data_IF_843845582711
#
_entry.id   IF_843845582711
#
_cell.length_a   1.000
_cell.length_b   1.000
_cell.length_c   1.000
_cell.angle_alpha   90.00
_cell.angle_beta   90.00
_cell.angle_gamma   90.00
#
_symmetry.space_group_name_H-M   'P 1'
#
loop_
_entity.id
_entity.type
_entity.pdbx_description
1 polymer ?
#
# COMPACT_ATOMS: atom_id res chain seq x y z
N UNK A 1 -2.59 35.89 -5.68
CA UNK A 1 -2.34 35.28 -4.05
C UNK A 1 -1.12 34.67 -4.73
N UNK A 2 -0.06 34.45 -3.77
CA UNK A 2 1.11 33.75 -3.81
C UNK A 2 0.45 32.59 -3.77
N UNK A 3 0.52 31.26 -4.06
CA UNK A 3 0.52 29.97 -3.43
C UNK A 3 1.91 29.71 -2.48
N UNK A 4 1.01 29.57 -0.77
CA UNK A 4 1.91 28.62 -0.07
C UNK A 4 2.23 27.46 -0.40
N UNK A 5 4.21 27.54 -0.14
CA UNK A 5 4.80 25.96 -0.53
C UNK A 5 4.82 24.94 -0.02
N UNK A 6 3.40 24.82 0.78
CA UNK A 6 3.10 23.73 1.53
C UNK A 6 2.21 22.87 0.59
N UNK A 7 1.51 23.63 -0.32
CA UNK A 7 0.84 22.76 -1.35
C UNK A 7 1.79 22.26 -2.34
N UNK A 8 2.73 23.20 -2.89
CA UNK A 8 3.92 22.63 -3.60
C UNK A 8 4.25 20.94 -3.53
N UNK A 9 4.77 21.23 -2.34
CA UNK A 9 5.14 20.03 -1.35
C UNK A 9 3.67 19.09 -1.73
N UNK A 10 3.03 19.58 -1.30
CA UNK A 10 1.93 17.92 -0.97
C UNK A 10 1.59 17.70 -2.78
N UNK A 11 1.28 18.95 -3.83
CA UNK A 11 1.07 18.18 -5.23
C UNK A 11 2.38 17.67 -5.72
N UNK A 12 3.84 17.71 -5.00
CA UNK A 12 4.69 17.10 -5.46
C UNK A 12 4.67 15.85 -5.05
N UNK A 13 4.40 15.53 -3.55
CA UNK A 13 4.04 14.13 -3.05
C UNK A 13 3.15 13.27 -3.38
N UNK A 14 1.70 13.97 -3.56
CA UNK A 14 0.46 13.58 -4.68
C UNK A 14 1.59 12.72 -6.15
N UNK A 15 2.03 13.28 -6.88
CA UNK A 15 2.49 12.79 -8.40
C UNK A 15 3.44 11.94 -8.06
N UNK A 16 4.33 12.26 -7.04
CA UNK A 16 5.43 10.74 -6.28
C UNK A 16 4.58 9.98 -6.20
N UNK A 17 3.45 9.66 -5.38
CA UNK A 17 2.53 8.63 -4.90
C UNK A 17 2.08 7.82 -5.92
N UNK A 18 1.38 8.64 -6.63
CA UNK A 18 0.63 8.45 -7.86
C UNK A 18 1.74 7.43 -8.92
N UNK A 19 2.89 8.06 -9.13
CA UNK A 19 3.60 6.85 -10.23
C UNK A 19 3.99 5.90 -9.13
N UNK A 20 4.19 5.88 -8.14
CA UNK A 20 5.15 4.73 -7.27
C UNK A 20 3.57 4.21 -7.32
N UNK A 21 2.54 4.16 -6.96
CA UNK A 21 1.62 2.81 -7.02
C UNK A 21 1.08 2.49 -8.12
N UNK A 22 1.47 3.30 -9.33
CA UNK A 22 1.28 2.91 -10.76
C UNK A 22 2.10 1.73 -11.57
N UNK A 23 3.64 1.74 -10.43
CA UNK A 23 4.00 0.79 -10.96
C UNK A 23 4.02 -0.26 -9.91
N UNK A 24 3.98 0.11 -8.92
CA UNK A 24 4.66 -1.52 -7.51
C UNK A 24 2.93 -2.17 -7.96
N UNK A 25 1.43 -1.78 -7.91
CA UNK A 25 0.41 -2.34 -7.78
C UNK A 25 0.01 -2.71 -9.05
N UNK A 26 -0.15 -1.34 -9.86
CA UNK A 26 -0.70 -1.02 -11.67
C UNK A 26 -0.22 -2.06 -12.14
N UNK A 27 1.05 -1.57 -12.33
CA UNK A 27 2.31 -2.51 -13.88
C UNK A 27 2.01 -3.43 -13.71
N UNK A 28 2.42 -4.06 -12.23
CA UNK A 28 3.15 -5.16 -12.18
C UNK A 28 1.57 -6.17 -12.46
N UNK A 29 0.36 -6.30 -11.60
CA UNK A 29 -0.86 -6.74 -11.92
C UNK A 29 -1.04 -6.88 -13.08
N UNK A 30 -1.39 -5.83 -13.65
CA UNK A 30 -2.00 -5.85 -15.34
C UNK A 30 -0.50 -6.28 -16.73
N UNK A 31 0.37 -6.35 -16.72
CA UNK A 31 2.06 -6.82 -17.64
C UNK A 31 2.11 -8.07 -16.82
N UNK A 32 1.43 -8.43 -16.23
CA UNK A 32 1.84 -10.20 -15.37
C UNK A 32 1.25 -11.12 -16.59
N UNK A 33 0.50 -10.95 -17.21
CA UNK A 33 -0.09 -12.14 -18.11
C UNK A 33 1.03 -12.15 -19.34
N UNK A 34 1.18 -11.05 -19.83
CA UNK A 34 1.96 -10.92 -21.32
C UNK A 34 3.85 -11.55 -20.72
N UNK A 35 3.95 -11.33 -18.99
CA UNK A 35 5.28 -11.52 -18.82
C UNK A 35 5.31 -13.19 -18.68
N UNK A 36 4.28 -13.93 -18.45
CA UNK A 36 4.28 -15.18 -18.26
C UNK A 36 4.54 -15.96 -19.35
N UNK A 37 3.63 -15.50 -20.43
CA UNK A 37 3.52 -15.88 -21.59
C UNK A 37 5.06 -15.72 -22.71
N UNK A 38 5.36 -14.31 -22.43
CA UNK A 38 6.57 -13.66 -23.43
C UNK A 38 8.40 -15.02 -22.28
N UNK A 39 8.16 -14.82 -21.28
CA UNK A 39 9.21 -15.80 -20.35
C UNK A 39 8.94 -17.31 -20.41
N UNK A 40 7.49 -17.58 -20.27
CA UNK A 40 7.31 -19.37 -20.23
C UNK A 40 7.83 -19.83 -19.15
N UNK A 41 7.45 -18.67 -18.35
CA UNK A 41 7.56 -19.04 -16.31
C UNK A 41 6.31 -19.34 -16.28
N UNK A 42 6.16 -20.12 -14.84
CA UNK A 42 5.30 -20.67 -14.32
C UNK A 42 4.71 -19.67 -13.36
N UNK A 43 3.32 -19.07 -12.80
CA UNK A 43 2.66 -18.79 -11.81
C UNK A 43 3.87 -18.77 -10.33
N UNK A 44 3.84 -19.23 -10.14
CA UNK A 44 5.09 -19.12 -8.74
C UNK A 44 5.89 -18.44 -8.95
N UNK A 45 6.90 -18.73 -10.21
CA UNK A 45 8.02 -17.98 -10.85
C UNK A 45 7.37 -16.56 -10.99
N UNK A 46 6.19 -15.78 -11.39
CA UNK A 46 5.78 -14.89 -11.22
C UNK A 46 6.10 -14.15 -10.17
N UNK A 47 5.44 -15.63 -9.54
CA UNK A 47 5.04 -14.91 -7.36
C UNK A 47 6.62 -14.41 -6.95
N UNK A 48 7.51 -14.63 -7.39
CA UNK A 48 8.53 -14.43 -7.19
C UNK A 48 9.49 -13.18 -7.63
N UNK A 49 9.23 -12.81 -8.45
CA UNK A 49 9.08 -11.30 -9.03
C UNK A 49 8.34 -10.39 -8.11
N UNK A 50 7.47 -10.65 -7.40
CA UNK A 50 6.82 -9.75 -6.66
C UNK A 50 6.93 -9.99 -5.17
N UNK A 51 6.87 -11.14 -4.85
CA UNK A 51 8.07 -11.37 -2.92
C UNK A 51 9.46 -10.36 -3.24
N UNK A 52 9.96 -11.01 -4.16
CA UNK A 52 11.35 -9.89 -3.83
C UNK A 52 11.48 -9.07 -4.00
N UNK A 53 10.42 -7.93 -4.50
CA UNK A 53 9.94 -6.35 -4.33
C UNK A 53 9.31 -6.59 -3.03
N UNK A 54 8.97 -7.31 -2.15
CA UNK A 54 8.02 -7.11 -1.57
C UNK A 54 9.26 -7.35 -0.13
N UNK A 55 10.05 -7.94 -0.78
CA UNK A 55 11.15 -8.13 0.65
C UNK A 55 11.97 -7.23 0.86
N UNK A 56 12.27 -6.56 -0.44
CA UNK A 56 13.57 -5.49 -0.47
C UNK A 56 12.91 -4.49 -0.39
N UNK A 57 11.10 -4.09 -0.33
CA UNK A 57 10.85 -3.20 0.30
C UNK A 57 10.77 -3.25 1.61
N UNK A 58 10.24 -4.45 2.17
CA UNK A 58 10.07 -4.52 4.02
C UNK A 58 11.37 -4.31 4.42
N UNK A 59 12.31 -4.86 4.39
CA UNK A 59 13.61 -4.79 4.84
C UNK A 59 14.40 -3.54 4.74
N UNK A 60 14.00 -2.61 4.29
CA UNK A 60 14.58 -1.52 3.80
C UNK A 60 13.72 -0.07 4.41
N UNK A 61 12.27 -0.82 4.41
CA UNK A 61 11.65 0.55 4.74
C UNK A 61 11.64 1.04 6.50
N UNK A 62 12.67 0.65 7.25
CA UNK A 62 13.11 0.98 8.69
C UNK A 62 14.24 1.77 8.18
N UNK A 63 15.01 1.60 7.49
CA UNK A 63 16.18 2.22 7.05
C UNK A 63 15.98 3.28 6.53
N UNK A 64 14.92 4.18 5.98
CA UNK A 64 14.57 4.98 5.10
C UNK A 64 14.14 5.86 6.16
N UNK A 65 12.89 5.48 6.74
CA UNK A 65 13.15 6.64 8.42
C UNK A 65 14.25 7.12 8.80
N UNK A 66 15.27 6.00 9.21
CA UNK A 66 16.63 6.54 10.25
C UNK A 66 16.73 7.73 8.83
N UNK A 67 17.16 7.13 7.69
CA UNK A 67 17.88 8.07 7.02
C UNK A 67 17.22 9.23 6.61
N UNK A 68 15.72 9.29 6.51
CA UNK A 68 15.37 10.42 6.19
C UNK A 68 15.67 11.88 7.67
N UNK A 69 15.62 10.86 8.34
CA UNK A 69 15.81 12.01 9.72
C UNK A 69 17.64 12.51 9.78
N UNK A 70 18.23 11.78 8.79
CA UNK A 70 19.31 12.20 9.11
C UNK A 70 19.97 13.34 7.80
N UNK A 71 19.54 12.99 6.78
CA UNK A 71 20.04 13.70 5.37
C UNK A 71 18.48 14.17 4.61
N UNK A 72 17.48 14.52 5.64
CA UNK A 72 16.33 14.51 5.21
C UNK A 72 15.53 14.27 4.19
N UNK A 73 13.82 14.27 3.90
CA UNK A 73 12.97 13.32 3.27
C UNK A 73 13.46 13.86 1.84
N UNK A 74 13.20 15.07 1.40
CA UNK A 74 13.68 15.84 0.17
C UNK A 74 14.83 14.39 -0.50
N UNK A 75 15.95 14.32 -0.24
CA UNK A 75 17.37 13.80 -0.71
C UNK A 75 16.56 12.48 -1.00
N UNK A 76 16.08 11.79 0.40
CA UNK A 76 15.86 10.33 0.81
C UNK A 76 15.03 10.13 -0.82
N UNK A 77 14.11 11.24 -1.12
CA UNK A 77 12.76 10.57 -2.01
C UNK A 77 13.70 10.85 -3.22
N UNK A 78 14.44 11.82 -3.32
CA UNK A 78 14.23 12.01 -4.74
C UNK A 78 15.44 11.20 -5.06
N UNK A 79 16.88 10.38 -4.40
CA UNK A 79 17.81 9.60 -4.66
C UNK A 79 17.19 8.52 -4.98
N UNK A 80 15.77 8.14 -3.87
CA UNK A 80 15.66 6.75 -4.10
C UNK A 80 14.67 6.59 -5.62
N UNK A 81 13.76 7.60 -5.90
CA UNK A 81 13.00 8.02 -7.27
C UNK A 81 14.20 7.30 -8.70
N UNK A 82 15.16 7.13 -8.58
CA UNK A 82 16.35 6.82 -9.58
C UNK A 82 16.25 5.13 -9.69
N UNK A 83 16.42 4.74 -8.15
CA UNK A 83 16.02 3.01 -7.78
C UNK A 83 14.76 2.75 -8.52
N UNK A 84 13.65 3.70 -8.20
CA UNK A 84 12.44 3.18 -8.89
C UNK A 84 12.07 3.10 -10.20
N UNK A 85 12.83 4.43 -10.77
CA UNK A 85 12.63 4.53 -12.11
C UNK A 85 13.39 3.52 -12.84
N UNK A 86 14.64 3.45 -12.15
CA UNK A 86 15.57 2.95 -13.23
C UNK A 86 15.37 1.20 -12.91
N UNK A 87 15.19 0.75 -11.99
CA UNK A 87 14.63 -0.94 -11.56
C UNK A 87 13.22 -0.91 -12.68
N UNK A 88 12.33 -0.01 -12.88
CA UNK A 88 11.33 -0.07 -13.51
C UNK A 88 11.12 0.25 -15.40
N UNK A 89 12.55 0.56 -15.87
CA UNK A 89 12.82 1.12 -16.86
C UNK A 89 13.50 -0.34 -17.31
N UNK A 90 14.85 -1.05 -16.37
CA UNK A 90 15.14 -2.31 -16.40
C UNK A 90 14.16 -3.45 -16.39
N UNK A 91 13.19 -3.49 -16.06
CA UNK A 91 11.92 -4.14 -16.06
C UNK A 91 11.59 -4.12 -17.43
N UNK A 92 11.75 -3.32 -18.42
CA UNK A 92 11.17 -3.78 -19.85
C UNK A 92 12.37 -4.21 -20.91
N UNK A 93 13.75 -4.18 -20.10
CA UNK A 93 15.10 -4.81 -20.63
C UNK A 93 15.35 -6.55 -20.26
N UNK A 94 14.29 -6.91 -19.09
CA UNK A 94 14.06 -7.94 -18.72
C UNK A 94 14.17 -9.28 -20.11
N UNK A 95 14.93 -10.46 -19.99
CA UNK A 95 14.96 -11.67 -21.16
C UNK A 95 14.06 -12.91 -20.42
N UNK A 96 14.34 -12.48 -19.21
CA UNK A 96 14.42 -13.98 -18.20
C UNK A 96 13.80 -13.74 -16.88
N UNK A 97 13.32 -14.56 -16.11
CA UNK A 97 12.89 -14.55 -14.37
C UNK A 97 13.94 -14.27 -13.70
N UNK A 98 14.96 -14.01 -13.72
CA UNK A 98 16.75 -13.86 -13.10
C UNK A 98 16.47 -12.51 -13.13
N UNK A 99 17.04 -11.75 -14.42
CA UNK A 99 16.41 -10.29 -14.65
C UNK A 99 15.34 -9.28 -13.98
N UNK A 100 14.32 -10.42 -14.14
CA UNK A 100 12.69 -9.59 -13.67
C UNK A 100 12.94 -9.46 -12.00
N UNK A 101 13.31 -10.74 -11.50
CA UNK A 101 13.66 -10.81 -9.64
C UNK A 101 14.74 -9.88 -8.92
N UNK A 102 15.56 -9.68 -9.76
CA UNK A 102 16.65 -8.41 -9.31
C UNK A 102 16.13 -7.29 -10.16
N UNK A 103 15.56 -6.61 -11.13
CA UNK A 103 15.32 -5.82 -11.46
C UNK A 103 13.92 -5.26 -10.45
N UNK A 104 13.14 -6.30 -10.55
CA UNK A 104 11.98 -5.49 -9.45
C UNK A 104 12.31 -5.50 -8.18
N UNK A 105 13.28 -6.09 -7.70
CA UNK A 105 13.40 -5.93 -6.11
C UNK A 105 14.39 -4.60 -6.28
N UNK A 106 15.34 -4.11 -7.11
CA UNK A 106 15.97 -2.66 -6.92
C UNK A 106 14.17 -1.54 -7.19
N UNK A 107 13.08 -2.00 -7.57
CA UNK A 107 12.49 -1.20 -7.24
C UNK A 107 11.17 -1.32 -6.38
N UNK A 108 11.71 -1.67 -5.67
CA UNK A 108 11.25 -2.66 -4.16
C UNK A 108 12.45 -1.52 -3.24
N UNK A 109 13.55 -1.21 -3.63
CA UNK A 109 14.98 -0.42 -2.96
C UNK A 109 14.17 1.19 -3.04
N UNK A 110 13.78 1.73 -4.61
CA UNK A 110 12.99 2.43 -4.75
C UNK A 110 12.05 2.61 -3.90
N UNK A 111 10.93 2.27 -3.68
CA UNK A 111 9.69 2.26 -3.30
C UNK A 111 9.48 2.52 -1.44
N UNK A 112 10.58 1.47 -1.13
CA UNK A 112 11.11 1.82 0.01
C UNK A 112 11.02 3.34 0.90
N UNK A 113 11.15 4.26 0.26
CA UNK A 113 12.05 5.27 0.64
C UNK A 113 11.07 6.43 0.01
N UNK A 114 9.63 6.24 0.06
CA UNK A 114 8.51 7.28 -0.39
C UNK A 114 7.58 7.44 0.72
N UNK A 115 6.87 6.45 1.32
CA UNK A 115 6.06 6.24 1.87
C UNK A 115 6.01 7.30 3.15
N UNK A 116 6.72 6.61 3.90
CA UNK A 116 7.44 7.16 5.45
C UNK A 116 7.57 8.71 5.13
N UNK A 117 8.83 9.16 4.33
CA UNK A 117 9.32 10.07 3.77
C UNK A 117 8.42 11.37 3.55
N UNK A 118 7.39 11.20 2.64
CA UNK A 118 6.89 11.63 2.06
C UNK A 118 5.86 12.16 3.73
N UNK A 119 5.21 10.90 4.24
CA UNK A 119 4.73 11.25 5.27
C UNK A 119 5.15 12.51 6.17
N UNK A 120 6.61 11.95 6.86
CA UNK A 120 7.41 13.62 8.03
C UNK A 120 7.03 14.55 7.07
N UNK A 121 7.55 14.60 5.63
CA UNK A 121 7.12 16.03 4.65
C UNK A 121 6.19 16.80 5.33
N UNK A 122 4.95 16.09 4.98
CA UNK A 122 3.44 16.78 5.02
C UNK A 122 3.10 17.26 6.34
N UNK A 123 3.83 16.36 7.20
CA UNK A 123 3.71 16.78 8.92
C UNK A 123 4.28 17.94 8.97
N UNK A 124 5.70 18.19 8.65
CA UNK A 124 6.67 19.58 8.98
C UNK A 124 5.91 20.59 8.37
N UNK A 125 5.21 20.87 6.93
CA UNK A 125 4.48 21.31 5.86
C UNK A 125 3.11 21.77 6.49
N UNK A 126 2.55 21.24 6.98
CA UNK A 126 0.92 21.44 7.80
C UNK A 126 0.93 21.61 8.91
N UNK A 127 0.38 22.28 9.66
CA UNK A 127 -0.17 22.52 10.81
C UNK A 127 -1.03 21.16 12.00
N UNK A 128 -0.73 21.51 12.81
CA UNK A 128 -1.74 20.03 13.52
C UNK A 128 -3.17 19.43 13.10
N UNK A 129 -3.87 20.99 13.22
CA UNK A 129 -5.37 21.56 12.96
C UNK A 129 -5.22 20.88 11.54
N UNK A 130 -4.30 20.84 10.53
CA UNK A 130 -4.73 20.84 9.02
C UNK A 130 -4.07 19.56 8.88
N UNK A 131 -2.75 18.90 9.22
CA UNK A 131 -2.36 17.45 8.65
C UNK A 131 -3.35 16.49 8.32
N UNK A 132 -4.61 16.02 8.83
CA UNK A 132 -5.64 15.57 8.47
C UNK A 132 -6.27 16.05 6.99
N UNK A 133 -6.33 16.99 6.61
CA UNK A 133 -6.52 17.90 5.37
C UNK A 133 -5.93 17.59 4.41
N UNK A 134 -4.24 17.49 4.82
CA UNK A 134 -3.26 17.61 3.53
C UNK A 134 -3.32 15.70 3.48
N UNK A 135 -3.28 14.82 4.29
CA UNK A 135 -3.62 13.59 4.50
C UNK A 135 -4.46 12.94 3.68
N UNK A 136 -5.79 13.64 3.74
CA UNK A 136 -6.79 13.13 3.21
C UNK A 136 -6.82 13.43 1.80
N UNK A 137 -6.16 14.54 1.08
CA UNK A 137 -5.94 14.93 -0.19
C UNK A 137 -5.18 13.80 -0.70
N UNK A 138 -3.66 13.44 0.41
CA UNK A 138 -2.76 12.56 -0.25
C UNK A 138 -3.32 11.17 -0.54
N UNK A 139 -4.24 10.48 0.13
CA UNK A 139 -4.51 9.39 0.25
C UNK A 139 -5.18 9.22 -1.50
N UNK A 140 -5.98 9.39 -1.94
CA UNK A 140 -6.45 9.01 -3.20
C UNK A 140 -5.71 8.60 -4.13
N UNK A 141 -4.10 9.63 -3.85
CA UNK A 141 -3.10 9.38 -5.39
C UNK A 141 -2.85 7.97 -5.17
N UNK A 142 -2.55 7.34 -4.15
CA UNK A 142 -2.32 5.44 -4.73
C UNK A 142 -3.72 4.86 -5.31
N UNK A 143 -4.64 4.82 -5.12
CA UNK A 143 -5.67 4.15 -5.06
C UNK A 143 -5.69 4.71 -6.98
N UNK A 144 -5.76 6.16 -7.10
CA UNK A 144 -5.84 6.65 -8.55
C UNK A 144 -4.88 6.41 -9.58
N UNK A 145 -3.46 6.22 -8.84
CA UNK A 145 -2.89 5.80 -9.79
C UNK A 145 -2.27 4.21 -10.51
N UNK A 146 -2.61 3.36 -9.44
CA UNK A 146 -2.94 2.32 -10.06
C UNK A 146 -4.28 2.12 -10.95
N UNK A 147 -5.69 2.62 -10.55
CA UNK A 147 -6.68 2.65 -11.18
C UNK A 147 -6.23 2.84 -12.44
N UNK A 148 -5.80 3.97 -12.84
CA UNK A 148 -5.37 4.25 -14.19
C UNK A 148 -4.92 3.47 -14.69
N UNK A 149 -4.05 3.14 -14.60
CA UNK A 149 -3.30 2.04 -14.95
C UNK A 149 -4.17 0.86 -15.78
N UNK A 150 -5.45 0.66 -14.86
CA UNK A 150 -6.13 -0.78 -16.00
C UNK A 150 -6.61 -0.39 -17.32
N UNK A 151 -6.90 1.43 -17.16
CA UNK A 151 -7.06 2.00 -18.88
C UNK A 151 -6.40 2.30 -19.28
N UNK A 152 -4.88 3.01 -18.87
CA UNK A 152 -3.27 3.25 -20.43
C UNK A 152 -2.80 2.15 -20.56
N UNK A 153 -2.33 0.94 -19.61
CA UNK A 153 -1.47 0.27 -19.87
C UNK A 153 -2.05 -0.68 -21.01
N UNK A 154 -3.56 -1.41 -21.09
CA UNK A 154 -3.88 -2.15 -22.30
C UNK A 154 -3.41 -1.45 -23.68
N UNK A 155 -3.60 -0.01 -23.72
CA UNK A 155 -3.46 0.55 -24.97
C UNK A 155 -2.34 0.52 -25.19
N UNK A 156 -0.91 0.88 -24.59
CA UNK A 156 0.15 0.38 -24.41
C UNK A 156 0.69 -0.88 -24.60
N UNK A 157 -0.08 -1.73 -24.09
CA UNK A 157 0.20 -3.53 -24.41
C UNK A 157 0.16 -3.55 -26.34
N UNK A 158 -1.43 -3.09 -25.97
CA UNK A 158 -1.69 -3.39 -27.28
C UNK A 158 -1.18 -3.00 -29.14
N UNK A 159 -0.45 -1.78 -28.85
CA UNK A 159 0.39 -0.78 -29.69
C UNK A 159 1.82 -1.32 -29.64
N UNK A 160 2.44 -1.17 -28.66
CA UNK A 160 3.81 -1.14 -28.52
C UNK A 160 4.48 -2.32 -27.65
N UNK A 161 3.54 -3.65 -27.30
CA UNK A 161 3.87 -4.79 -26.48
C UNK A 161 4.06 -4.20 -24.94
N UNK A 162 4.05 -5.28 -24.19
CA UNK A 162 4.33 -5.04 -22.90
C UNK A 162 5.47 -4.52 -21.76
N UNK A 163 6.91 -4.82 -22.92
CA UNK A 163 7.68 -4.05 -22.44
C UNK A 163 7.91 -2.10 -22.14
N UNK A 164 7.11 -1.48 -23.33
CA UNK A 164 6.49 -0.58 -23.26
C UNK A 164 5.78 0.31 -22.21
N UNK A 165 4.72 -0.76 -21.65
CA UNK A 165 4.54 -0.28 -20.36
C UNK A 165 5.71 0.46 -19.32
N UNK A 166 6.48 -0.82 -19.10
CA UNK A 166 7.96 -0.66 -17.92
C UNK A 166 8.80 0.69 -18.44
N UNK A 167 8.68 0.98 -19.65
CA UNK A 167 10.01 1.79 -19.93
C UNK A 167 9.20 2.91 -20.03
N UNK A 168 8.09 3.04 -19.99
CA UNK A 168 7.00 4.54 -19.84
C UNK A 168 6.96 4.98 -18.28
N UNK A 169 6.72 3.93 -17.33
CA UNK A 169 6.66 4.31 -16.03
C UNK A 169 7.97 4.54 -15.58
N UNK A 170 8.66 3.77 -16.43
CA UNK A 170 10.36 4.00 -15.67
C UNK A 170 11.00 5.07 -15.74
N UNK A 171 10.90 5.61 -17.05
CA UNK A 171 11.05 7.37 -17.50
C UNK A 171 9.84 8.35 -16.47
N UNK A 172 8.73 7.99 -16.33
CA UNK A 172 8.00 8.41 -15.06
C UNK A 172 8.28 8.76 -13.89
N UNK A 173 9.13 7.64 -13.20
CA UNK A 173 9.61 7.34 -12.08
C UNK A 173 11.21 8.00 -12.23
N UNK A 174 11.92 7.89 -13.21
CA UNK A 174 13.18 8.47 -13.01
C UNK A 174 12.78 10.14 -13.10
N UNK A 175 11.74 10.80 -13.79
CA UNK A 175 11.54 12.07 -14.07
C UNK A 175 11.12 12.46 -12.54
N UNK A 176 10.69 11.53 -11.32
CA UNK A 176 10.38 11.95 -10.09
C UNK A 176 11.50 12.48 -9.40
N UNK A 177 12.68 11.99 -10.10
CA UNK A 177 14.28 12.61 -9.29
C UNK A 177 14.40 14.12 -9.60
N UNK A 178 13.91 14.53 -10.68
CA UNK A 178 14.05 16.06 -10.84
C UNK A 178 12.69 16.45 -10.25
N UNK A 179 11.84 16.40 -10.56
CA UNK A 179 10.34 17.02 -9.95
C UNK A 179 10.93 17.27 -8.31
N UNK A 180 11.06 15.71 -7.62
CA UNK A 180 11.10 16.16 -5.89
C UNK A 180 12.91 16.96 -5.74
N UNK A 181 13.85 16.92 -6.63
CA UNK A 181 15.07 17.28 -6.04
C UNK A 181 14.62 18.88 -6.57
N UNK A 182 13.18 19.65 -6.98
CA UNK A 182 13.23 20.79 -7.26
C UNK A 182 12.38 21.34 -6.45
N UNK A 183 11.35 20.51 -6.00
CA UNK A 183 9.23 21.17 -5.39
C UNK A 183 9.63 20.78 -3.97
N UNK A 184 10.27 19.45 -3.72
CA UNK A 184 10.56 19.42 -2.15
C UNK A 184 11.22 20.04 -1.34
N UNK A 185 10.74 20.05 -0.46
CA UNK A 185 11.49 20.94 0.69
C UNK A 185 11.36 19.86 2.27
N UNK A 186 12.40 20.56 3.21
CA UNK A 186 12.30 19.80 4.29
C UNK A 186 11.50 20.32 5.35
N UNK A 187 11.79 21.26 5.79
CA UNK A 187 11.24 22.33 6.22
C UNK A 187 10.97 23.83 5.83
N UNK A 188 9.47 24.08 6.62
CA UNK A 188 9.22 25.41 5.78
C UNK A 188 9.92 26.77 6.46
N UNK A 189 10.78 26.83 7.33
CA UNK A 189 11.58 27.64 8.15
C UNK A 189 12.53 28.03 7.32
N UNK A 190 13.40 26.84 6.38
CA UNK A 190 13.90 27.17 5.39
C UNK A 190 14.24 28.13 4.54
N UNK A 191 12.53 28.28 3.69
CA UNK A 191 12.26 29.36 3.25
C UNK A 191 11.77 30.93 3.78
N UNK A 192 12.05 30.59 5.30
CA UNK A 192 11.20 31.77 5.80
C UNK A 192 9.68 31.83 5.65
N UNK A 193 8.72 30.61 6.40
CA UNK A 193 7.81 30.24 5.98
C UNK A 193 7.25 29.52 7.30
N UNK A 194 6.02 29.86 7.87
CA UNK A 194 5.57 29.04 8.87
C UNK A 194 4.57 27.45 8.25
N UNK A 195 4.59 26.41 9.12
CA UNK A 195 3.56 25.66 8.53
C UNK A 195 2.47 26.34 7.82
N UNK A 196 1.58 25.36 7.26
CA UNK A 196 0.39 26.04 6.26
C UNK A 196 -0.76 25.72 7.83
N UNK A 197 -1.68 26.68 7.87
CA UNK A 197 -2.86 26.83 9.01
C UNK A 197 -2.13 26.85 10.23
N UNK A 198 -1.34 27.07 10.64
CA UNK A 198 -0.94 27.79 12.15
C UNK A 198 -1.05 29.04 12.30
N UNK A 199 -1.39 29.02 13.34
CA UNK A 199 -2.07 30.77 13.72
C UNK A 199 -0.79 31.11 14.32
N UNK A 200 0.02 32.67 13.41
CA UNK A 200 0.80 33.26 13.90
C UNK A 200 1.18 33.75 15.71
N UNK A 201 -0.17 33.18 16.31
CA UNK A 201 0.10 33.91 17.50
C UNK A 201 0.69 32.60 18.31
N UNK A 202 1.56 31.55 17.96
CA UNK A 202 2.15 30.56 18.72
C UNK A 202 3.56 30.95 18.51
N UNK A 203 4.33 31.89 19.12
CA UNK A 203 5.45 32.15 19.44
C UNK A 203 6.24 30.56 19.74
N UNK A 204 7.28 30.86 18.92
CA UNK A 204 8.28 29.79 19.43
C UNK A 204 8.14 28.91 20.57
N UNK A 205 6.73 27.94 20.89
CA UNK A 205 6.94 27.48 21.84
C UNK A 205 7.64 25.49 21.39
N UNK A 206 9.20 25.97 22.35
CA UNK A 206 10.11 24.47 21.98
C UNK A 206 9.58 23.76 21.73
N UNK A 207 10.81 23.07 20.40
CA UNK A 207 10.65 21.63 20.35
C UNK A 207 10.18 21.10 21.70
N UNK A 208 9.14 20.41 21.80
CA UNK A 208 8.30 19.69 22.72
C UNK A 208 9.26 18.41 22.59
N UNK A 209 10.42 18.44 23.85
CA UNK A 209 11.44 17.53 24.02
C UNK A 209 10.43 16.34 24.00
N UNK A 210 10.69 15.19 23.10
CA UNK A 210 9.83 14.20 22.54
C UNK A 210 9.94 13.38 23.91
N UNK A 211 9.11 13.47 25.51
CA UNK A 211 9.49 12.99 26.84
C UNK A 211 10.12 11.41 26.39
N UNK A 212 11.05 11.54 26.84
CA UNK A 212 12.26 10.10 26.72
C UNK A 212 11.84 8.92 27.62
N UNK A 213 10.64 8.48 27.27
CA UNK A 213 9.55 7.13 27.34
C UNK A 213 11.10 6.34 27.48
N UNK A 214 11.28 5.95 28.55
CA UNK A 214 12.33 4.68 28.28
C UNK A 214 12.08 3.38 27.91
N UNK A 215 12.26 3.27 26.28
CA UNK A 215 11.36 2.66 25.31
C UNK A 215 11.57 1.10 26.10
N UNK A 216 12.55 0.52 27.09
CA UNK A 216 12.83 -0.97 26.71
C UNK A 216 11.90 -2.05 27.66
N UNK A 217 10.66 -1.14 28.29
CA UNK A 217 9.92 -1.97 29.76
C UNK A 217 8.45 -1.97 28.86
N UNK A 218 8.41 -1.08 27.97
CA UNK A 218 6.88 -0.88 26.74
C UNK A 218 6.89 -1.87 26.18
N UNK A 219 8.42 -2.08 25.41
CA UNK A 219 8.59 -3.13 24.54
C UNK A 219 8.26 -4.27 24.65
N UNK A 220 8.72 -4.71 25.69
CA UNK A 220 8.35 -6.19 26.19
C UNK A 220 7.40 -6.72 26.62
N UNK A 221 6.73 -5.86 27.62
CA UNK A 221 5.41 -6.09 28.09
C UNK A 221 4.00 -5.99 27.32
N UNK A 222 4.14 -5.02 25.69
CA UNK A 222 3.57 -5.05 24.71
C UNK A 222 3.68 -6.72 24.06
N UNK A 223 5.05 -7.01 23.80
CA UNK A 223 4.93 -8.48 22.90
C UNK A 223 5.00 -9.71 23.80
N UNK A 224 4.38 -9.48 25.22
CA UNK A 224 4.04 -10.22 26.21
C UNK A 224 2.30 -10.57 26.34
N UNK A 225 2.10 -9.54 25.47
CA UNK A 225 0.50 -9.22 25.64
C UNK A 225 -0.37 -10.10 24.31
N UNK A 226 -0.87 -10.88 24.51
CA UNK A 226 -1.70 -11.41 23.38
C UNK A 226 -2.41 -10.64 22.20
N UNK A 227 -3.01 -9.41 22.67
CA UNK A 227 -3.44 -8.33 21.86
C UNK A 227 -2.38 -8.17 20.93
N UNK A 228 -1.25 -8.02 21.04
CA UNK A 228 0.07 -7.42 19.53
C UNK A 228 -0.26 -8.60 19.27
N UNK A 229 0.18 -9.55 19.40
CA UNK A 229 -0.01 -11.25 18.61
C UNK A 229 -1.20 -10.75 17.46
N UNK A 230 -2.65 -11.22 18.37
CA UNK A 230 -3.69 -11.28 17.94
C UNK A 230 -3.65 -10.09 16.44
N UNK A 231 -3.73 -9.18 16.76
CA UNK A 231 -3.84 -7.93 15.67
C UNK A 231 -2.66 -7.93 14.60
N UNK A 232 -1.12 -8.11 14.80
CA UNK A 232 -0.25 -8.21 13.72
C UNK A 232 -0.42 -9.83 12.66
N UNK A 233 -0.67 -10.90 13.33
CA UNK A 233 -1.54 -12.02 12.42
C UNK A 233 -2.48 -11.72 12.14
N UNK A 234 -3.74 -10.87 12.61
CA UNK A 234 -4.78 -10.63 11.49
C UNK A 234 -3.89 -9.74 10.71
N UNK A 235 -3.21 -8.88 10.74
CA UNK A 235 -2.49 -7.91 9.73
C UNK A 235 -1.59 -8.71 8.73
N UNK A 236 -1.70 -10.08 9.10
CA UNK A 236 -0.21 -11.13 8.04
C UNK A 236 -2.07 -11.44 7.39
N UNK A 237 -2.43 -12.08 7.92
CA UNK A 237 -3.64 -12.82 7.23
C UNK A 237 -4.53 -11.82 6.16
N UNK A 238 -4.97 -10.56 6.63
CA UNK A 238 -5.64 -9.74 5.85
C UNK A 238 -4.74 -9.59 4.42
N UNK A 239 -3.67 -8.82 4.37
CA UNK A 239 -2.60 -8.71 4.17
C UNK A 239 -1.88 -9.99 3.04
N UNK A 240 -1.96 -11.36 3.27
CA UNK A 240 -2.00 -12.22 2.71
C UNK A 240 -3.26 -12.60 1.69
N UNK A 241 -4.41 -12.45 2.02
CA UNK A 241 -5.56 -12.42 1.49
C UNK A 241 -6.20 -11.75 0.17
N UNK A 242 -5.64 -10.71 0.28
CA UNK A 242 -5.66 -9.28 -0.61
C UNK A 242 -4.54 -9.63 -1.65
N UNK A 243 -3.06 -9.50 -1.20
CA UNK A 243 -2.35 -9.79 -2.51
C UNK A 243 -2.79 -11.16 -3.26
N UNK A 244 -3.23 -12.08 -2.50
CA UNK A 244 -3.65 -13.17 -3.37
C UNK A 244 -4.28 -12.96 -4.32
N UNK A 245 -5.13 -11.64 -4.74
CA UNK A 245 -6.06 -11.52 -5.43
C UNK A 245 -5.90 -10.01 -6.11
N UNK A 246 -5.33 -9.27 -5.57
CA UNK A 246 -4.93 -8.07 -6.55
C UNK A 246 -3.23 -8.00 -7.04
N UNK A 247 -2.48 -9.36 -6.79
CA UNK A 247 -1.41 -9.57 -7.99
C UNK A 247 -1.65 -10.09 -8.89
N UNK A 248 -2.83 -11.64 -8.91
CA UNK A 248 -3.42 -11.97 -10.18
C UNK A 248 -4.39 -11.74 -10.65
N UNK A 249 -5.61 -11.18 -9.73
CA UNK A 249 -6.61 -10.48 -10.87
C UNK A 249 -6.70 -10.49 -12.79
N UNK A 250 -5.76 -9.61 -12.92
CA UNK A 250 -5.76 -9.59 -14.09
C UNK A 250 -4.98 -10.85 -14.80
N UNK A 251 -4.10 -11.53 -14.19
CA UNK A 251 -3.86 -12.85 -14.92
C UNK A 251 -4.70 -14.31 -14.72
N UNK A 252 -5.71 -13.53 -13.19
CA UNK A 252 -7.22 -14.89 -13.48
C UNK A 252 -8.04 -14.53 -15.07
N UNK A 253 -8.34 -13.39 -14.91
CA UNK A 253 -8.67 -12.81 -16.55
C UNK A 253 -8.66 -12.96 -17.73
N UNK A 254 -7.25 -13.20 -17.64
CA UNK A 254 -6.69 -13.17 -18.87
C UNK A 254 -6.19 -14.94 -19.01
N UNK A 255 -5.86 -15.21 -18.32
CA UNK A 255 -5.19 -16.85 -18.34
C UNK A 255 -5.77 -18.14 -18.18
N UNK A 256 -6.55 -17.93 -17.27
CA UNK A 256 -8.14 -18.58 -16.63
C UNK A 256 -9.91 -18.60 -17.55
N UNK A 257 -9.78 -17.19 -17.47
CA UNK A 257 -11.29 -16.84 -17.86
C UNK A 257 -11.41 -16.44 -19.12
N UNK A 258 -10.13 -16.60 -20.12
CA UNK A 258 -9.78 -16.14 -21.32
C UNK A 258 -10.43 -14.59 -21.98
N UNK A 259 -10.32 -13.74 -20.84
CA UNK A 259 -11.31 -12.37 -21.31
C UNK A 259 -10.25 -11.76 -22.12
N UNK A 260 -10.50 -10.69 -23.14
CA UNK A 260 -9.46 -9.45 -23.69
C UNK A 260 -9.08 -8.98 -23.02
N UNK A 261 -7.78 -8.94 -23.05
CA UNK A 261 -6.52 -8.15 -22.08
C UNK A 261 -7.52 -6.41 -21.35
N UNK A 262 -8.08 -6.21 -22.62
CA UNK A 262 -8.42 -5.07 -21.88
C UNK A 262 -9.57 -5.00 -21.29
N UNK A 263 -10.80 -5.94 -21.23
CA UNK A 263 -11.36 -5.91 -20.34
C UNK A 263 -10.88 -6.46 -18.64
N UNK A 264 -9.79 -7.62 -18.77
CA UNK A 264 -9.20 -8.02 -17.44
C UNK A 264 -8.38 -6.54 -16.79
N UNK A 265 -8.14 -6.44 -17.54
CA UNK A 265 -7.13 -4.87 -17.00
C UNK A 265 -7.99 -4.15 -16.18
N UNK A 266 -9.27 -3.54 -16.80
CA UNK A 266 -10.46 -2.83 -16.32
C UNK A 266 -10.72 -3.14 -14.79
N UNK A 267 -10.42 -4.37 -14.15
CA UNK A 267 -10.73 -4.79 -12.75
C UNK A 267 -9.57 -4.39 -12.20
N UNK A 268 -8.41 -4.07 -12.28
CA UNK A 268 -7.36 -2.84 -11.46
C UNK A 268 -8.59 -1.76 -11.37
N UNK A 269 -9.02 -1.13 -12.56
CA UNK A 269 -9.55 0.21 -11.95
C UNK A 269 -10.54 0.47 -11.32
N UNK A 270 -11.50 -0.73 -11.41
CA UNK A 270 -13.16 -0.94 -11.08
C UNK A 270 -12.21 -1.28 -9.30
N UNK A 271 -11.73 -2.07 -8.87
CA UNK A 271 -10.86 -1.96 -7.20
C UNK A 271 -10.33 -1.00 -6.68
N UNK A 272 -9.73 -0.27 -7.72
CA UNK A 272 -9.09 1.10 -6.91
C UNK A 272 -9.95 2.21 -6.94
N UNK A 273 -10.65 2.64 -8.18
CA UNK A 273 -11.99 3.87 -7.75
C UNK A 273 -12.49 3.23 -7.04
N UNK A 274 -12.72 1.99 -6.52
CA UNK A 274 -14.45 1.49 -5.34
C UNK A 274 -13.16 1.62 -4.24
N UNK A 275 -12.10 1.51 -4.12
CA UNK A 275 -11.23 1.74 -2.57
C UNK A 275 -10.54 2.61 -2.61
N UNK A 276 -10.47 3.57 -3.40
CA UNK A 276 -10.88 5.60 -2.91
C UNK A 276 -12.39 5.53 -2.00
N UNK A 277 -13.24 5.26 -2.45
CA UNK A 277 -14.62 5.58 -2.22
C UNK A 277 -14.72 4.67 -0.70
N UNK A 278 -14.39 3.71 -0.58
CA UNK A 278 -14.45 2.77 0.82
C UNK A 278 -13.23 3.65 1.52
N UNK A 279 -12.06 3.83 1.35
CA UNK A 279 -10.93 4.26 2.21
C UNK A 279 -11.96 5.77 2.68
N UNK A 280 -12.54 6.48 2.44
CA UNK A 280 -13.62 7.59 2.99
C UNK A 280 -14.21 6.98 3.47
N UNK A 281 -15.21 6.42 3.04
CA UNK A 281 -16.57 6.42 4.10
C UNK A 281 -17.07 5.27 4.95
N UNK A 282 -15.82 3.89 4.80
CA UNK A 282 -15.38 3.13 6.23
C UNK A 282 -14.87 3.99 7.37
N UNK A 283 -13.49 4.51 6.69
CA UNK A 283 -13.45 4.98 7.73
C UNK A 283 -13.97 6.29 8.74
N UNK A 284 -14.81 7.20 7.90
CA UNK A 284 -15.42 7.37 8.72
C UNK A 284 -17.14 6.74 9.34
N UNK A 285 -17.32 5.35 8.92
CA UNK A 285 -18.05 5.03 9.77
C UNK A 285 -17.47 4.36 10.61
N UNK A 286 -16.16 3.70 10.70
CA UNK A 286 -15.21 3.17 12.32
C UNK A 286 -15.00 4.14 13.40
N UNK A 287 -15.38 5.47 12.81
CA UNK A 287 -15.48 6.61 14.07
C UNK A 287 -16.78 6.09 14.67
N UNK A 288 -18.02 5.68 14.42
CA UNK A 288 -19.13 5.81 14.85
C UNK A 288 -19.27 3.87 15.40
N UNK A 289 -18.92 3.28 14.66
CA UNK A 289 -19.19 1.73 15.08
C UNK A 289 -17.90 1.16 16.33
N UNK A 290 -16.91 1.52 16.15
CA UNK A 290 -15.52 1.53 16.71
C UNK A 290 -14.94 0.35 15.61
N UNK A 291 -13.60 0.39 15.81
CA UNK A 291 -12.38 0.28 14.97
C UNK A 291 -12.31 -1.33 15.20
N UNK A 292 -12.88 -1.93 16.13
CA UNK A 292 -12.57 -3.85 16.11
C UNK A 292 -14.13 -4.20 15.29
N UNK A 293 -14.96 -3.98 15.91
CA UNK A 293 -16.40 -4.69 15.20
C UNK A 293 -16.04 -3.94 13.38
N UNK A 294 -15.62 -2.91 13.01
CA UNK A 294 -15.42 -2.05 11.68
C UNK A 294 -14.12 -3.63 10.70
N UNK A 295 -13.04 -3.71 11.54
CA UNK A 295 -12.29 -4.52 11.25
C UNK A 295 -12.91 -5.88 10.76
N UNK A 296 -13.52 -6.43 12.04
CA UNK A 296 -14.40 -7.44 11.80
C UNK A 296 -15.18 -7.58 10.11
N UNK A 297 -15.99 -6.55 10.57
CA UNK A 297 -17.02 -6.78 9.48
C UNK A 297 -15.99 -6.67 8.06
N UNK A 298 -15.14 -5.33 7.82
CA UNK A 298 -14.69 -5.38 6.29
C UNK A 298 -13.96 -6.80 6.07
N UNK A 299 -13.19 -7.20 7.01
CA UNK A 299 -12.51 -8.84 6.21
C UNK A 299 -13.25 -9.71 6.04
N UNK A 300 -14.10 -9.68 7.17
CA UNK A 300 -15.44 -10.59 6.77
C UNK A 300 -16.36 -10.35 5.23
N UNK A 301 -16.55 -9.18 5.06
CA UNK A 301 -17.04 -9.09 4.00
C UNK A 301 -16.27 -9.44 2.73
N UNK A 302 -15.04 -8.89 2.74
CA UNK A 302 -13.72 -9.07 2.48
C UNK A 302 -13.41 -10.48 1.26
N UNK A 303 -13.39 -11.35 2.48
CA UNK A 303 -13.79 -12.59 2.18
C UNK A 303 -14.86 -13.20 1.13
N UNK A 304 -16.13 -12.66 1.69
CA UNK A 304 -17.12 -12.99 0.72
C UNK A 304 -17.27 -12.41 -0.83
N UNK A 305 -16.28 -11.04 -0.67
CA UNK A 305 -16.32 -10.73 -2.41
C UNK A 305 -15.71 -11.61 -3.03
N UNK A 306 -14.55 -12.27 -2.41
CA UNK A 306 -13.50 -12.91 -2.75
C UNK A 306 -14.60 -14.30 -3.10
N UNK A 307 -14.97 -14.83 -2.19
CA UNK A 307 -16.08 -15.99 -2.81
C UNK A 307 -17.47 -15.72 -3.25
N UNK A 308 -17.52 -14.56 -3.83
CA UNK A 308 -18.73 -14.77 -4.72
C UNK A 308 -18.02 -14.08 -6.17
N UNK A 309 -16.69 -13.48 -6.26
CA UNK A 309 -15.77 -13.61 -7.44
C UNK A 309 -15.53 -14.98 -7.60
N UNK A 310 -15.00 -15.78 -7.08
CA UNK A 310 -15.64 -17.23 -7.48
C UNK A 310 -16.32 -17.97 -7.96
N UNK A 311 -17.42 -17.42 -6.98
CA UNK A 311 -18.72 -18.02 -7.65
C UNK A 311 -19.37 -17.82 -8.98
N UNK A 312 -19.42 -16.46 -9.24
CA UNK A 312 -19.63 -15.56 -10.38
C UNK A 312 -19.18 -14.69 -11.36
N UNK A 313 -17.58 -15.62 -11.28
CA UNK A 313 -16.36 -15.21 -12.38
C UNK A 313 -17.13 -15.45 -13.47
N UNK A 314 -17.30 -16.49 -14.24
CA UNK A 314 -17.67 -16.15 -15.44
C UNK A 314 -18.92 -15.52 -16.28
N UNK A 315 -19.10 -14.80 -15.07
CA UNK A 315 -20.55 -13.43 -15.97
C UNK A 315 -19.11 -12.68 -15.22
N UNK A 316 -18.81 -11.93 -16.55
CA UNK A 316 -17.54 -10.56 -16.05
C UNK A 316 -18.87 -9.16 -15.44
N UNK A 317 -20.29 -9.08 -15.82
CA UNK A 317 -20.78 -7.86 -15.18
C UNK A 317 -20.70 -8.23 -13.28
N UNK A 318 -20.92 -9.62 -13.13
CA UNK A 318 -20.94 -9.98 -11.90
C UNK A 318 -19.38 -9.56 -10.79
N UNK A 319 -18.30 -10.61 -11.97
CA UNK A 319 -16.97 -10.27 -11.27
C UNK A 319 -16.84 -8.87 -10.94
N UNK A 320 -17.07 -7.83 -12.08
CA UNK A 320 -17.27 -6.27 -11.92
C UNK A 320 -17.73 -5.95 -10.69
N UNK A 321 -19.07 -6.76 -10.01
CA UNK A 321 -19.44 -6.32 -8.71
C UNK A 321 -18.62 -6.57 -8.00
N UNK A 322 -18.28 -7.67 -7.36
CA UNK A 322 -17.31 -8.81 -6.17
C UNK A 322 -16.28 -7.83 -6.48
N UNK A 323 -15.48 -7.49 -7.75
CA UNK A 323 -14.20 -6.12 -7.50
C UNK A 323 -14.50 -4.94 -7.52
N UNK A 324 -15.36 -4.65 -7.18
CA UNK A 324 -16.06 -3.13 -6.51
C UNK A 324 -16.15 -3.33 -5.19
N UNK A 325 -16.69 -4.61 -4.77
CA UNK A 325 -16.89 -5.00 -3.35
C UNK A 325 -16.17 -5.07 -2.64
N UNK A 326 -15.03 -5.97 -3.06
CA UNK A 326 -13.64 -5.60 -2.85
C UNK A 326 -13.06 -4.74 -2.37
N UNK A 327 -12.46 -3.84 -3.58
CA UNK A 327 -11.56 -3.24 -3.54
C UNK A 327 -12.66 -1.49 -2.83
N UNK A 328 -14.24 -1.84 -2.71
CA UNK A 328 -14.22 -0.69 -1.72
C UNK A 328 -13.84 -1.16 0.31
N UNK A 329 -14.03 -2.15 -0.18
CA UNK A 329 -13.59 -3.23 1.60
C UNK A 329 -12.13 -2.66 1.63
N UNK A 330 -11.19 -3.21 0.82
CA UNK A 330 -9.54 -2.98 0.38
C UNK A 330 -8.88 -1.77 0.85
N UNK A 331 -9.73 -0.38 0.45
CA UNK A 331 -9.41 0.66 0.68
C UNK A 331 -9.20 1.20 2.01
N UNK A 332 -10.34 0.65 2.78
CA UNK A 332 -10.38 0.89 4.56
C UNK A 332 -9.23 0.11 5.20
N UNK A 333 -8.62 -1.00 4.43
CA UNK A 333 -7.95 -2.25 5.49
C UNK A 333 -6.68 -1.63 6.49
N UNK A 334 -5.90 -0.82 5.72
CA UNK A 334 -4.60 0.15 5.93
C UNK A 334 -4.70 0.87 6.69
N UNK A 335 -5.81 2.09 6.63
CA UNK A 335 -6.26 3.15 7.78
C UNK A 335 -6.28 2.38 9.04
N UNK A 336 -7.43 2.17 8.92
CA UNK A 336 -8.28 1.06 10.25
C UNK A 336 -7.06 0.43 11.18
N UNK A 337 -5.95 -0.24 10.24
CA UNK A 337 -4.71 -1.23 11.37
C UNK A 337 -4.30 -0.01 12.43
N UNK A 338 -3.79 0.96 11.20
CA UNK A 338 -3.41 2.47 12.18
C UNK A 338 -4.45 3.05 12.87
N UNK A 339 -5.39 3.23 12.75
CA UNK A 339 -6.32 3.41 13.86
C UNK A 339 -6.57 2.55 15.26
N UNK A 340 -6.58 1.33 15.20
CA UNK A 340 -6.59 0.57 15.94
C UNK A 340 -5.44 0.44 16.60
N UNK A 341 -4.34 0.41 16.01
CA UNK A 341 -3.27 0.47 17.10
C UNK A 341 -2.81 1.78 18.25
N UNK A 342 -3.46 2.88 17.76
CA UNK A 342 -4.04 4.28 18.25
C UNK A 342 -4.84 3.72 19.23
N UNK A 343 -5.68 3.32 19.36
CA UNK A 343 -7.21 2.62 20.50
C UNK A 343 -6.64 1.55 21.41
N UNK A 344 -5.42 0.52 20.67
CA UNK A 344 -5.40 -0.46 21.95
C UNK A 344 -4.19 -0.15 22.29
N UNK A 345 -2.88 0.88 22.04
CA UNK A 345 -1.75 1.06 22.57
C UNK A 345 -1.73 2.16 23.15
N UNK A 346 -0.43 2.31 24.35
CA UNK A 346 0.04 3.56 24.66
C UNK A 346 0.33 4.41 23.37
N UNK A 347 -0.18 5.73 23.81
CA UNK A 347 0.45 6.47 22.71
C UNK A 347 1.61 7.06 22.65
N UNK A 348 2.64 6.84 23.97
CA UNK A 348 4.11 6.97 23.95
C UNK A 348 4.46 5.69 22.61
N UNK A 349 3.98 4.55 22.27
CA UNK A 349 4.79 3.62 21.75
C UNK A 349 3.96 3.31 20.68
N UNK A 350 3.16 4.01 20.19
CA UNK A 350 2.14 3.55 18.73
C UNK A 350 2.89 3.88 17.71
N UNK A 351 3.46 4.58 17.54
CA UNK A 351 4.87 5.06 16.31
C UNK A 351 5.16 2.86 16.19
N UNK A 352 6.11 2.98 17.11
CA UNK A 352 6.86 1.59 16.96
C UNK A 352 5.69 0.63 17.11
N UNK A 353 4.51 0.09 17.50
CA UNK A 353 3.67 -0.84 17.56
C UNK A 353 3.32 -0.77 15.59
N UNK A 354 2.86 0.58 15.53
CA UNK A 354 2.55 0.47 14.11
C UNK A 354 3.87 -0.19 12.92
N UNK A 355 5.10 0.13 13.49
CA UNK A 355 6.05 0.13 12.33
C UNK A 355 6.10 -1.71 12.42
N UNK A 356 6.55 -2.26 13.85
CA UNK A 356 5.98 -3.78 14.12
C UNK A 356 4.87 -4.54 13.55
N UNK A 357 4.18 -3.54 13.55
CA UNK A 357 2.64 -4.71 13.14
C UNK A 357 3.09 -4.62 11.07
N UNK A 358 3.32 -3.24 10.72
CA UNK A 358 3.81 -3.82 9.02
C UNK A 358 4.47 -4.77 8.62
N UNK A 359 4.96 -4.94 9.47
CA UNK A 359 5.96 -6.64 9.29
C UNK A 359 5.30 -7.37 9.08
N UNK A 360 4.26 -8.16 9.85
CA UNK A 360 3.30 -8.74 9.78
C UNK A 360 2.46 -8.35 8.41
N UNK A 361 2.07 -7.44 7.96
CA UNK A 361 1.83 -7.08 6.83
C UNK A 361 2.70 -7.19 5.52
N UNK A 362 3.88 -6.84 5.91
CA UNK A 362 4.50 -7.04 4.61
C UNK A 362 5.41 -8.42 4.47
N UNK A 363 5.20 -9.74 5.58
CA UNK A 363 5.61 -10.79 5.52
C UNK A 363 3.89 -11.27 4.79
N UNK A 364 2.99 -10.87 4.84
CA UNK A 364 1.81 -11.42 4.07
C UNK A 364 2.12 -11.08 2.65
N UNK A 365 2.15 -9.73 2.30
CA UNK A 365 2.81 -9.35 1.04
C UNK A 365 3.64 -10.17 -0.05
N UNK A 366 4.58 -10.39 0.92
CA UNK A 366 5.43 -11.17 0.57
C UNK A 366 5.16 -12.59 0.07
N UNK A 367 4.68 -13.50 1.07
CA UNK A 367 4.68 -14.88 0.81
C UNK A 367 3.11 -14.78 -0.41
N UNK A 368 2.71 -14.14 0.17
CA UNK A 368 0.93 -14.33 -1.43
C UNK A 368 1.55 -15.06 -2.01
N UNK A 369 2.14 -14.12 -3.10
CA UNK A 369 2.38 -13.79 -4.61
C UNK A 369 2.93 -15.46 -5.41
N UNK A 370 4.02 -16.02 -4.50
CA UNK A 370 4.71 -17.15 -4.64
C UNK A 370 3.64 -18.36 -4.16
N UNK A 371 3.07 -18.17 -3.28
CA UNK A 371 2.38 -19.03 -2.70
C UNK A 371 0.75 -19.82 -3.68
N UNK A 372 0.28 -18.18 -3.93
CA UNK A 372 -0.78 -17.96 -4.98
C UNK A 372 -0.46 -19.18 -6.58
N UNK A 373 0.81 -18.14 -6.84
CA UNK A 373 1.23 -19.27 -7.83
C UNK A 373 1.38 -20.48 -8.00
N UNK A 374 2.21 -21.02 -6.98
CA UNK A 374 1.93 -22.39 -6.91
C UNK A 374 1.09 -23.07 -7.00
N UNK A 375 -0.23 -22.86 -6.15
CA UNK A 375 -1.08 -23.32 -5.61
C UNK A 375 -1.77 -23.55 -6.70
N UNK A 376 -1.96 -22.21 -7.91
CA UNK A 376 -2.64 -21.97 -9.17
C UNK A 376 -1.77 -22.76 -10.13
N UNK A 377 -0.87 -23.35 -10.22
CA UNK A 377 0.41 -24.21 -10.81
C UNK A 377 -0.18 -25.61 -10.63
N UNK A 378 -0.26 -26.24 -9.41
CA UNK A 378 -0.42 -27.43 -9.01
C UNK A 378 -1.52 -27.62 -9.19
N UNK A 379 -2.64 -27.10 -9.00
CA UNK A 379 -4.03 -27.30 -9.23
C UNK A 379 -4.49 -26.88 -10.14
N UNK A 380 -4.19 -26.38 -11.23
CA UNK A 380 -4.47 -25.88 -12.74
C UNK A 380 -5.28 -24.82 -12.94
N UNK A 381 -5.85 -24.40 -11.40
CA UNK A 381 -6.57 -22.88 -11.44
C UNK A 381 -6.26 -21.90 -10.20
N UNK A 382 -6.31 -20.97 -10.63
CA UNK A 382 -6.53 -20.03 -9.16
C UNK A 382 -7.68 -19.89 -8.60
N UNK A 383 -8.87 -20.76 -8.43
CA UNK A 383 -9.85 -20.65 -7.07
C UNK A 383 -9.40 -21.27 -6.06
N UNK A 384 -8.51 -22.11 -5.89
CA UNK A 384 -8.12 -22.44 -4.63
C UNK A 384 -6.59 -21.34 -4.19
N UNK A 385 -6.27 -20.74 -4.66
CA UNK A 385 -5.76 -19.94 -4.36
C UNK A 385 -6.48 -18.64 -3.41
N UNK A 386 -7.27 -18.42 -4.56
CA UNK A 386 -8.12 -17.15 -4.10
C UNK A 386 -9.23 -18.04 -3.28
N UNK A 387 -9.96 -19.02 -2.72
CA UNK A 387 -10.18 -19.58 -1.59
C UNK A 387 -9.59 -19.30 -0.23
N UNK A 388 -8.60 -20.00 -0.35
CA UNK A 388 -7.41 -19.94 0.83
C UNK A 388 -6.74 -18.48 1.04
N UNK A 389 -7.36 -17.37 -0.25
CA UNK A 389 -7.02 -15.83 0.54
C UNK A 389 -8.28 -15.48 1.12
N UNK A 390 -9.60 -16.00 0.65
CA UNK A 390 -10.81 -15.57 1.36
C UNK A 390 -10.34 -16.69 2.86
N UNK A 391 -10.29 -17.60 3.13
CA UNK A 391 -10.08 -18.20 3.91
C UNK A 391 -8.96 -17.49 5.47
N UNK A 392 -8.14 -17.08 4.54
CA UNK A 392 -7.01 -15.96 5.25
C UNK A 392 -7.55 -14.79 6.22
N UNK A 393 -8.23 -13.98 5.10
CA UNK A 393 -9.61 -12.85 5.47
C UNK A 393 -10.29 -13.21 6.73
N UNK A 394 -10.81 -14.46 6.85
CA UNK A 394 -11.97 -14.63 7.39
C UNK A 394 -11.14 -14.70 8.76
N UNK A 395 -9.90 -15.85 8.92
CA UNK A 395 -9.42 -15.85 10.01
C UNK A 395 -8.51 -14.51 10.67
N UNK A 396 -8.12 -13.48 9.64
CA UNK A 396 -8.20 -12.22 10.57
C UNK A 396 -8.83 -11.29 10.81
N UNK A 397 -10.48 -11.43 10.47
CA UNK A 397 -11.59 -11.27 11.56
C UNK A 397 -11.76 -11.84 12.39
N UNK A 398 -11.95 -13.29 12.38
CA UNK A 398 -11.84 -14.18 13.94
C UNK A 398 -10.59 -13.84 14.78
N UNK A 399 -9.40 -13.77 14.21
CA UNK A 399 -8.62 -13.15 15.39
C UNK A 399 -8.53 -11.54 15.77
N UNK A 400 -9.38 -10.66 14.83
CA UNK A 400 -9.48 -9.22 15.83
C UNK A 400 -11.17 -9.35 16.96
N UNK A 401 -11.82 -10.36 16.17
CA UNK A 401 -13.09 -10.71 17.12
C UNK A 401 -12.33 -11.21 18.53
N UNK A 402 -11.91 -11.71 18.82
CA UNK A 402 -11.33 -11.86 20.17
C UNK A 402 -9.98 -11.37 20.54
N UNK A 403 -10.02 -10.21 20.09
CA UNK A 403 -9.34 -8.96 20.86
C UNK A 403 -10.31 -8.45 22.26
N UNK A 404 -9.70 -7.98 23.74
CA UNK A 404 -10.38 -7.38 24.66
C UNK A 404 -11.11 -5.92 24.11
N UNK A 405 -11.84 -5.57 24.77
CA UNK A 405 -12.08 -3.94 24.71
C UNK A 405 -10.81 -3.00 24.97
N UNK A 406 -10.68 -2.15 24.34
CA UNK A 406 -9.38 -1.07 24.81
C UNK A 406 -9.83 -0.57 25.99
N UNK A 407 -8.55 -0.21 26.60
CA UNK A 407 -8.35 -0.10 27.81
C UNK A 407 -8.76 1.37 28.32
N UNK A 408 -8.71 2.13 27.06
CA UNK A 408 -9.32 3.63 27.31
C UNK A 408 -10.87 3.51 28.10
N UNK A 409 -11.57 2.82 27.67
CA UNK A 409 -12.78 2.27 27.78
C UNK A 409 -13.25 2.12 29.36
N UNK A 410 -12.31 1.29 29.75
CA UNK A 410 -12.22 0.84 30.99
C UNK A 410 -12.05 2.18 32.44
N UNK A 411 -11.19 3.19 32.19
CA UNK A 411 -11.13 4.06 32.93
C UNK A 411 -12.32 5.42 32.92
N UNK A 412 -13.10 5.07 32.26
CA UNK A 412 -14.52 5.92 32.16
C UNK A 412 -16.10 5.52 32.70
N UNK A 413 -15.80 4.09 32.76
CA UNK A 413 -16.58 3.05 33.16
C UNK A 413 -16.30 3.31 34.86
N UNK A 414 -15.51 3.06 35.57
CA UNK A 414 -14.88 3.01 36.34
C UNK A 414 -14.86 4.65 37.42
#
# INVERSE_FOLDING_TARGET
>A
MKIHWAWVVLGSSFITLFVTYSIRIGAYSILLPEMIKDFGISKAEAGMIKSAFSMTYLLLTPLMGWLTDRIGGRKVISLFCLFLGGGTFLMGTAKDLTLAVIYYSVVGIGAAAIWVPIIALIQNWFGEKKRGLALGILSPSYGIGFGLMGLVLPIVVLEYQWRFGWYSLGIAGLLLFFLNGMFLRDHPEKMALSPWGESESGGIKGIKKMVSFSPRMGYAEMMRGGRFWKIGLSYFFISYGTYTLVDFIVAYGVLELNLPYSVASLFMTVLAFSGVLGGFLLMALSDYIGRKISLVIVQSFLALSILFILLMGNRVPFLMIGLGCFGFLYGAVWPMYGACARDYFPKGITGAVLGLMTIFYGVGAMISPVLTGYLADVTGAFQWSFGLGAFAALMGAVLIGWIGRPEVSRKEED
#
